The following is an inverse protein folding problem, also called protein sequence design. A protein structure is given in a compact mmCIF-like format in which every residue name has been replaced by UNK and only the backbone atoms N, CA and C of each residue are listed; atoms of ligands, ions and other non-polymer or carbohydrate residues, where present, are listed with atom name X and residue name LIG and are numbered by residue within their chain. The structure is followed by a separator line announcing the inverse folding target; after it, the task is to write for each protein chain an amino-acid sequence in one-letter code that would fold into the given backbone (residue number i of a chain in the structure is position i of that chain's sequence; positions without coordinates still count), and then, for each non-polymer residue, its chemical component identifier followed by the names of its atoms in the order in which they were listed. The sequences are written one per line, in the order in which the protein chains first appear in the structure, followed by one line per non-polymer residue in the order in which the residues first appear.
data_IF_616944842863
#
_entry.id   IF_616944842863
#
_cell.length_a   1.000
_cell.length_b   1.000
_cell.length_c   1.000
_cell.angle_alpha   90.00
_cell.angle_beta   90.00
_cell.angle_gamma   90.00
#
_symmetry.space_group_name_H-M   'P 1'
#
loop_
_entity.id
_entity.type
_entity.pdbx_description
1 polymer ?
#
# COMPACT_ATOMS: atom_id res chain seq x y z
N UNK A 1 -1.03 -44.30 27.10
CA UNK A 1 -1.53 -43.36 27.24
C UNK A 1 -0.88 -42.20 25.98
N UNK A 2 -1.67 -42.36 24.61
CA UNK A 2 -1.26 -41.20 23.89
C UNK A 2 -1.48 -39.83 24.54
N UNK A 3 -0.32 -39.00 24.47
CA UNK A 3 -0.14 -37.63 25.00
C UNK A 3 -1.03 -36.94 23.74
N UNK A 4 -2.23 -36.61 24.00
CA UNK A 4 -3.13 -35.48 22.95
C UNK A 4 -2.98 -33.98 22.96
N UNK A 5 -1.42 -34.14 23.80
CA UNK A 5 -1.19 -32.52 24.21
C UNK A 5 0.31 -32.34 22.72
N UNK A 6 -0.57 -32.65 21.59
CA UNK A 6 0.95 -32.68 20.46
C UNK A 6 1.91 -31.62 20.66
N UNK A 7 3.02 -32.31 20.13
CA UNK A 7 4.02 -31.70 19.91
C UNK A 7 3.37 -31.14 18.53
N UNK A 8 3.95 -29.89 18.45
CA UNK A 8 3.65 -28.94 17.21
C UNK A 8 3.76 -29.77 15.98
N UNK A 9 2.63 -29.52 15.01
CA UNK A 9 3.03 -30.26 13.44
C UNK A 9 4.25 -29.67 13.24
N UNK A 10 4.52 -30.38 11.76
CA UNK A 10 5.82 -30.23 11.13
C UNK A 10 5.37 -28.92 10.28
N UNK A 11 3.88 -28.42 9.95
CA UNK A 11 3.89 -27.29 9.53
C UNK A 11 4.46 -25.90 10.45
N UNK A 12 3.70 -26.43 11.74
CA UNK A 12 3.68 -25.08 12.63
C UNK A 12 5.36 -24.80 13.23
N UNK A 13 6.40 -26.26 12.92
CA UNK A 13 8.01 -26.43 13.36
C UNK A 13 8.48 -25.27 12.55
N UNK A 14 8.41 -25.41 10.99
CA UNK A 14 8.75 -25.01 9.65
C UNK A 14 8.30 -23.40 9.86
N UNK A 15 7.07 -22.98 10.45
CA UNK A 15 6.66 -21.74 10.35
C UNK A 15 7.68 -21.02 11.50
N UNK A 16 7.53 -21.70 12.12
CA UNK A 16 8.06 -21.00 13.65
C UNK A 16 9.86 -21.21 13.38
N UNK A 17 10.46 -21.32 12.23
CA UNK A 17 11.58 -21.31 11.91
C UNK A 17 11.96 -20.00 10.89
N UNK A 18 10.61 -19.92 9.82
CA UNK A 18 10.59 -18.95 8.59
C UNK A 18 10.39 -17.88 8.91
N UNK A 19 9.24 -17.70 10.09
CA UNK A 19 8.72 -16.28 10.50
C UNK A 19 9.52 -15.57 11.64
N UNK A 20 10.53 -16.00 11.80
CA UNK A 20 11.26 -14.66 12.62
C UNK A 20 12.54 -14.89 11.77
N UNK A 21 12.96 -15.92 10.69
CA UNK A 21 14.12 -15.16 10.38
C UNK A 21 13.35 -14.35 9.11
N UNK A 22 12.08 -14.18 8.78
CA UNK A 22 11.65 -13.03 7.71
C UNK A 22 11.27 -11.77 8.85
N UNK A 23 10.91 -11.89 10.14
CA UNK A 23 10.97 -10.88 10.94
C UNK A 23 12.01 -10.00 11.24
N UNK A 24 13.17 -10.85 11.33
CA UNK A 24 14.40 -10.52 11.59
C UNK A 24 14.97 -9.60 10.38
N UNK A 25 14.64 -10.21 8.90
CA UNK A 25 15.01 -9.33 7.84
C UNK A 25 14.34 -8.34 7.53
N UNK A 26 12.72 -8.01 7.72
CA UNK A 26 12.70 -6.52 8.05
C UNK A 26 12.77 -5.60 8.67
N UNK A 27 12.88 -6.45 10.02
CA UNK A 27 13.77 -5.01 11.15
C UNK A 27 15.25 -4.48 11.03
N UNK A 28 15.76 -5.53 9.98
CA UNK A 28 17.21 -5.20 9.44
C UNK A 28 17.06 -3.67 8.35
N UNK A 29 15.90 -3.65 7.87
CA UNK A 29 15.52 -2.73 6.88
C UNK A 29 15.56 -1.45 7.20
N UNK A 30 16.17 -0.48 6.31
CA UNK A 30 16.14 1.27 7.09
C UNK A 30 14.99 1.33 7.17
N UNK A 31 14.35 2.26 8.61
CA UNK A 31 13.48 2.77 8.25
C UNK A 31 12.82 4.05 7.54
N UNK A 32 11.35 3.97 6.44
CA UNK A 32 11.58 5.11 5.93
C UNK A 32 11.23 6.31 6.57
N UNK A 33 11.83 7.77 5.94
CA UNK A 33 12.07 8.67 6.78
C UNK A 33 10.91 9.88 6.44
N UNK A 34 10.49 9.43 5.80
CA UNK A 34 8.98 9.91 4.83
C UNK A 34 7.50 9.68 5.21
N UNK A 35 6.73 10.28 5.22
CA UNK A 35 5.05 9.53 4.85
C UNK A 35 5.13 9.03 3.21
N UNK A 36 4.80 8.27 3.13
CA UNK A 36 4.19 7.48 1.74
C UNK A 36 2.81 7.87 1.29
N UNK A 37 2.92 7.75 -0.27
CA UNK A 37 1.66 8.57 -0.62
C UNK A 37 0.90 7.68 -0.60
N UNK A 38 1.23 6.03 -0.82
CA UNK A 38 0.22 5.29 -1.46
C UNK A 38 -0.63 5.18 0.29
N UNK A 39 -0.11 5.54 1.37
CA UNK A 39 -0.78 5.26 2.43
C UNK A 39 -1.73 6.43 3.45
N UNK A 40 -2.04 8.11 2.54
CA UNK A 40 -2.61 9.16 2.46
C UNK A 40 -4.05 8.37 2.49
N UNK A 41 -4.44 7.03 1.58
CA UNK A 41 -5.79 7.05 1.61
C UNK A 41 -6.41 6.43 3.13
N UNK A 42 -5.90 6.19 3.86
CA UNK A 42 -5.51 4.92 4.73
C UNK A 42 -7.17 6.21 5.78
N UNK A 43 -7.83 5.02 6.47
CA UNK A 43 -9.12 5.76 6.96
C UNK A 43 -8.48 6.92 8.76
N UNK A 44 -7.68 6.66 8.60
CA UNK A 44 -7.25 7.22 10.54
C UNK A 44 -5.67 8.45 10.10
N UNK A 45 -6.07 9.21 9.98
CA UNK A 45 -4.95 10.25 10.26
C UNK A 45 -4.34 9.98 11.42
N UNK A 46 -4.40 9.84 12.39
CA UNK A 46 -3.35 9.82 13.67
C UNK A 46 -2.86 8.33 13.26
N UNK A 47 -2.76 7.52 12.86
CA UNK A 47 -2.69 6.42 12.30
C UNK A 47 -1.35 6.45 11.59
N UNK A 48 -1.42 7.82 10.23
CA UNK A 48 -0.44 8.20 9.39
C UNK A 48 0.36 8.59 10.50
N UNK A 49 0.00 9.62 11.03
CA UNK A 49 1.11 10.34 12.35
C UNK A 49 2.15 9.55 12.79
N UNK A 50 1.27 8.39 13.17
CA UNK A 50 2.11 7.48 14.48
C UNK A 50 3.37 6.80 13.38
N UNK A 51 2.75 6.55 11.85
CA UNK A 51 3.30 6.11 11.12
C UNK A 51 4.73 6.91 10.68
N UNK A 52 4.35 8.13 10.18
CA UNK A 52 5.60 9.35 9.66
C UNK A 52 6.27 9.56 11.00
N UNK A 53 5.48 9.60 12.20
CA UNK A 53 6.71 10.08 13.30
C UNK A 53 7.90 8.86 14.05
N UNK A 54 7.27 7.31 13.18
CA UNK A 54 7.87 6.08 13.77
C UNK A 54 7.54 5.87 15.17
N UNK A 55 6.31 6.14 15.65
CA UNK A 55 6.42 5.75 16.65
C UNK A 55 6.15 4.32 16.75
N UNK A 56 7.20 3.60 18.03
CA UNK A 56 7.12 1.87 18.28
C UNK A 56 5.85 1.54 18.21
N UNK A 57 5.71 0.65 17.04
CA UNK A 57 4.28 -0.19 17.26
C UNK A 57 3.65 -0.84 18.45
N UNK A 58 2.74 -0.91 19.23
CA UNK A 58 1.82 -1.88 20.48
C UNK A 58 2.67 -3.45 20.35
N UNK A 59 3.10 -3.61 21.54
CA UNK A 59 3.78 -5.20 21.57
C UNK A 59 2.44 -6.19 21.20
N UNK A 60 3.51 -7.09 20.40
CA UNK A 60 2.81 -8.05 19.47
C UNK A 60 1.88 -7.71 18.25
N UNK A 61 1.99 -6.34 17.68
CA UNK A 61 1.18 -5.60 16.46
C UNK A 61 2.37 -5.95 15.52
N UNK A 62 3.89 -6.15 15.58
CA UNK A 62 4.43 -6.12 14.26
C UNK A 62 3.40 -7.25 13.55
N UNK A 63 4.78 -7.26 12.50
CA UNK A 63 4.34 -7.62 11.36
C UNK A 63 4.29 -9.27 11.37
N UNK A 64 3.71 -10.36 11.40
CA UNK A 64 3.65 -11.40 11.30
C UNK A 64 4.68 -12.40 10.22
N UNK A 65 5.50 -13.16 10.17
CA UNK A 65 5.92 -13.89 8.97
C UNK A 65 5.00 -14.16 8.00
N UNK A 66 3.75 -14.40 8.21
CA UNK A 66 2.80 -14.89 7.31
C UNK A 66 2.42 -13.38 6.69
N UNK A 67 2.71 -12.39 7.30
CA UNK A 67 2.02 -10.61 6.45
C UNK A 67 2.96 -10.70 5.41
N UNK A 68 4.15 -11.02 6.33
CA UNK A 68 5.40 -10.39 5.31
C UNK A 68 5.55 -11.61 4.11
N UNK A 69 5.17 -12.97 4.05
CA UNK A 69 5.12 -13.62 2.51
C UNK A 69 4.30 -12.99 2.12
N UNK A 70 2.87 -12.50 3.05
CA UNK A 70 1.87 -11.81 1.66
C UNK A 70 2.57 -10.61 0.91
N UNK A 71 3.30 -9.69 1.65
CA UNK A 71 3.94 -8.67 1.14
C UNK A 71 4.81 -9.02 0.17
N UNK A 72 5.94 -10.62 0.24
CA UNK A 72 6.45 -10.78 -0.54
C UNK A 72 5.53 -11.23 -2.54
N UNK A 73 4.78 -11.85 -2.02
CA UNK A 73 4.05 -12.23 -3.17
C UNK A 73 3.72 -11.54 -4.02
N UNK A 74 2.91 -10.29 -3.30
CA UNK A 74 2.95 -8.93 -3.96
C UNK A 74 3.68 -8.21 -5.00
N UNK A 75 5.06 -8.38 -4.13
CA UNK A 75 6.37 -7.87 -5.24
C UNK A 75 6.41 -8.63 -6.45
N UNK A 76 6.43 -9.95 -6.31
CA UNK A 76 6.79 -10.86 -7.01
C UNK A 76 5.45 -11.27 -8.10
N UNK A 77 4.32 -10.50 -7.83
CA UNK A 77 3.28 -11.07 -8.70
C UNK A 77 3.23 -9.60 -9.34
N UNK A 78 3.60 -8.03 -8.82
CA UNK A 78 4.39 -7.32 -9.87
C UNK A 78 4.88 -7.54 -10.97
N UNK A 79 6.01 -8.46 -10.40
CA UNK A 79 7.35 -8.93 -11.80
C UNK A 79 6.52 -9.68 -12.63
N UNK A 80 5.55 -10.56 -12.34
CA UNK A 80 4.83 -11.25 -12.98
C UNK A 80 4.24 -10.14 -14.17
N UNK A 81 3.27 -9.17 -13.62
CA UNK A 81 2.39 -8.27 -14.34
C UNK A 81 3.33 -7.52 -15.68
N UNK A 82 4.64 -6.77 -15.11
CA UNK A 82 5.26 -6.22 -15.58
C UNK A 82 5.73 -7.10 -17.27
N UNK A 83 6.05 -8.08 -16.18
CA UNK A 83 6.35 -9.44 -17.96
C UNK A 83 5.05 -9.69 -18.23
N UNK A 84 4.45 -9.49 -18.35
CA UNK A 84 3.13 -9.71 -19.32
C UNK A 84 2.84 -8.40 -19.62
N UNK A 85 2.67 -7.51 -19.63
CA UNK A 85 2.18 -6.52 -20.12
C UNK A 85 3.00 -6.13 -21.04
N UNK A 86 4.42 -6.14 -20.72
CA UNK A 86 5.94 -6.13 -22.02
C UNK A 86 5.47 -6.92 -22.93
N UNK A 87 5.39 -8.42 -22.72
CA UNK A 87 4.69 -9.67 -23.73
C UNK A 87 3.58 -9.19 -24.54
N UNK A 88 2.61 -8.41 -24.10
CA UNK A 88 1.27 -8.34 -24.77
C UNK A 88 1.67 -6.94 -25.09
N UNK A 89 2.69 -6.09 -25.55
CA UNK A 89 3.42 -5.44 -26.55
C UNK A 89 3.04 -3.53 -25.70
N UNK A 90 2.92 -4.01 -24.43
CA UNK A 90 3.00 -2.43 -23.98
C UNK A 90 4.36 -2.02 -23.66
N UNK A 91 4.67 -0.85 -23.74
CA UNK A 91 5.61 -0.06 -23.51
C UNK A 91 5.96 0.45 -22.36
N UNK A 92 6.16 -0.21 -20.99
CA UNK A 92 6.00 0.04 -19.72
C UNK A 92 7.49 0.00 -19.13
N UNK A 93 7.49 1.24 -18.56
CA UNK A 93 9.03 1.43 -17.94
C UNK A 93 8.49 1.26 -16.34
N UNK A 94 9.21 1.28 -15.48
CA UNK A 94 9.35 0.94 -13.97
C UNK A 94 10.65 1.91 -13.61
N UNK A 95 11.57 2.17 -14.38
CA UNK A 95 12.72 2.66 -13.72
C UNK A 95 12.68 4.13 -14.59
N UNK A 96 14.04 4.95 -14.28
CA UNK A 96 14.31 6.30 -14.93
C UNK A 96 15.43 5.83 -15.52
N UNK A 97 16.13 6.61 -16.03
CA UNK A 97 17.72 6.34 -16.71
C UNK A 97 18.45 6.18 -16.08
N UNK A 98 18.85 6.31 -15.01
CA UNK A 98 19.76 5.83 -13.70
C UNK A 98 19.59 4.84 -13.12
N UNK A 99 18.31 4.23 -13.48
CA UNK A 99 17.46 2.67 -12.75
C UNK A 99 17.59 3.05 -11.63
N UNK A 100 16.35 3.70 -11.17
CA UNK A 100 15.48 4.14 -9.93
C UNK A 100 14.74 3.93 -10.58
N UNK A 101 13.55 3.46 -9.87
CA UNK A 101 12.23 3.25 -9.63
C UNK A 101 11.41 4.63 -9.63
N UNK A 102 10.35 4.94 -10.61
CA UNK A 102 9.62 6.27 -10.97
C UNK A 102 8.86 6.42 -9.57
N UNK A 103 9.12 7.94 -9.29
CA UNK A 103 8.25 7.76 -8.02
C UNK A 103 8.38 9.46 -8.24
N UNK A 104 8.19 10.05 -6.83
CA UNK A 104 7.85 11.94 -6.68
C UNK A 104 8.78 11.85 -5.15
N UNK A 105 9.18 12.91 -5.10
CA UNK A 105 9.68 13.71 -3.70
C UNK A 105 8.99 14.72 -3.02
N UNK A 106 8.09 15.31 -2.27
CA UNK A 106 7.67 16.26 -2.36
C UNK A 106 8.16 16.79 -1.02
N UNK A 107 7.61 18.87 -0.48
CA UNK A 107 7.24 18.71 0.87
C UNK A 107 8.89 18.52 1.98
N UNK A 108 10.01 18.98 0.65
CA UNK A 108 11.70 18.80 1.19
C UNK A 108 11.64 17.38 1.52
N UNK A 109 11.41 16.24 0.81
CA UNK A 109 11.83 14.90 0.73
C UNK A 109 10.77 14.14 2.38
N UNK A 110 9.67 14.58 3.02
CA UNK A 110 9.02 14.38 3.56
C UNK A 110 7.63 13.60 3.22
N UNK A 111 7.22 13.81 1.88
CA UNK A 111 6.50 13.11 1.60
C UNK A 111 6.96 12.34 0.11
N UNK A 112 6.77 11.10 -0.43
CA UNK A 112 7.39 10.55 -1.49
C UNK A 112 6.43 9.25 -1.83
N UNK A 113 6.78 9.37 -2.67
CA UNK A 113 5.38 8.06 -3.74
C UNK A 113 6.18 7.41 -4.83
N UNK A 114 6.33 6.07 -4.86
CA UNK A 114 6.82 5.37 -5.98
C UNK A 114 5.92 4.16 -6.56
N UNK A 115 6.18 4.63 -8.19
CA UNK A 115 4.97 3.88 -9.07
C UNK A 115 5.37 2.83 -9.47
N UNK A 116 4.41 1.64 -9.68
CA UNK A 116 4.76 0.18 -10.24
C UNK A 116 5.22 0.78 -11.81
N UNK A 117 4.61 1.48 -12.66
CA UNK A 117 4.94 1.97 -13.98
C UNK A 117 4.67 3.12 -14.62
N UNK A 118 4.78 3.71 -15.18
CA UNK A 118 4.48 4.29 -16.75
C UNK A 118 4.43 3.63 -17.82
N UNK A 119 3.16 3.39 -18.50
CA UNK A 119 2.26 3.22 -19.82
C UNK A 119 3.16 4.16 -21.03
N UNK A 120 4.45 4.31 -21.99
CA UNK A 120 4.55 5.23 -22.63
C UNK A 120 4.03 5.07 -24.36
N UNK A 121 3.58 3.77 -24.11
CA UNK A 121 3.09 3.17 -25.53
C UNK A 121 2.62 1.81 -25.47
N UNK A 122 2.20 1.21 -26.87
CA UNK A 122 1.44 0.52 -26.99
C UNK A 122 0.20 -0.33 -27.50
N UNK A 123 -0.20 -1.10 -27.32
CA UNK A 123 -1.45 -1.53 -28.42
C UNK A 123 -2.33 -0.50 -28.13
N UNK A 124 -3.03 -0.44 -29.68
CA UNK A 124 -4.65 0.39 -30.40
C UNK A 124 -5.70 0.13 -28.68
N UNK A 125 -6.24 1.41 -28.66
CA UNK A 125 -7.57 1.12 -27.89
C UNK A 125 -7.01 1.80 -26.39
N UNK A 126 -5.76 2.17 -25.79
CA UNK A 126 -5.39 2.75 -24.84
C UNK A 126 -4.29 4.30 -25.01
N UNK A 127 -4.74 4.94 -24.10
CA UNK A 127 -4.05 6.22 -24.17
C UNK A 127 -2.35 6.48 -23.48
N UNK A 128 -1.77 7.17 -24.05
CA UNK A 128 -0.16 6.84 -23.45
C UNK A 128 0.28 8.57 -23.30
N UNK A 129 0.78 8.84 -22.20
CA UNK A 129 1.38 8.63 -21.47
C UNK A 129 0.28 8.48 -20.22
N UNK A 130 1.06 6.69 -19.93
CA UNK A 130 -0.49 6.62 -18.90
C UNK A 130 0.11 5.96 -17.29
N UNK A 131 -0.01 6.22 -16.30
CA UNK A 131 0.08 5.80 -14.92
C UNK A 131 -0.51 4.36 -14.91
N UNK A 132 0.71 3.29 -14.41
CA UNK A 132 0.78 1.98 -14.73
C UNK A 132 0.13 1.49 -12.60
N UNK A 133 -0.59 1.22 -12.12
CA UNK A 133 -0.41 0.80 -11.02
C UNK A 133 -0.96 -1.10 -10.88
N UNK A 134 -0.33 -1.83 -9.55
CA UNK A 134 -1.08 -3.68 -9.68
C UNK A 134 -1.25 -3.66 -8.44
N UNK A 135 -1.84 -4.57 -7.93
CA UNK A 135 -2.51 -5.18 -6.88
C UNK A 135 -2.58 -6.80 -7.40
N UNK A 136 -1.85 -7.36 -5.92
CA UNK A 136 -2.16 -8.53 -5.60
C UNK A 136 -3.45 -8.91 -4.55
N UNK A 137 -4.59 -9.10 -5.42
CA UNK A 137 -5.51 -9.56 -3.83
C UNK A 137 -6.06 -11.27 -3.70
N UNK A 138 -6.18 -11.48 -2.43
CA UNK A 138 -7.08 -13.13 -2.20
C UNK A 138 -8.68 -12.75 -3.19
N UNK A 139 -9.06 -13.68 -3.33
CA UNK A 139 -10.38 -13.82 -3.49
C UNK A 139 -11.38 -12.90 -3.38
N UNK A 140 -11.70 -12.84 -2.61
CA UNK A 140 -12.65 -12.06 -1.62
C UNK A 140 -13.05 -10.45 -1.95
N UNK A 141 -11.22 -10.08 -1.67
CA UNK A 141 -11.31 -8.64 -2.11
C UNK A 141 -11.07 -8.52 -3.55
N UNK A 142 -10.93 -9.49 -4.24
CA UNK A 142 -10.69 -8.87 -5.99
C UNK A 142 -12.33 -9.77 -6.43
N UNK A 143 -12.95 -10.20 -5.68
CA UNK A 143 -14.38 -10.45 -6.68
C UNK A 143 -15.33 -8.79 -5.71
N UNK A 144 -14.78 -8.74 -4.97
CA UNK A 144 -15.31 -6.71 -4.19
C UNK A 144 -15.02 -5.93 -5.53
N UNK A 145 -13.59 -6.19 -5.55
CA UNK A 145 -13.08 -5.03 -6.63
C UNK A 145 -13.94 -5.07 -7.67
N UNK A 146 -13.89 -6.16 -8.61
CA UNK A 146 -15.03 -6.19 -9.93
C UNK A 146 -16.11 -5.82 -9.50
N UNK A 147 -16.89 -6.10 -8.38
CA UNK A 147 -18.12 -5.97 -8.37
C UNK A 147 -18.45 -4.17 -8.03
N UNK A 148 -17.67 -3.76 -7.53
CA UNK A 148 -17.85 -2.49 -6.63
C UNK A 148 -16.81 -0.92 -7.75
N UNK A 149 -16.15 -1.57 -8.08
CA UNK A 149 -14.80 -1.13 -8.98
C UNK A 149 -13.88 -0.48 -8.49
N UNK A 150 -12.69 0.20 -8.14
CA UNK A 150 -12.05 0.46 -7.83
C UNK A 150 -12.68 1.71 -6.38
N UNK A 151 -12.75 2.54 -7.08
CA UNK A 151 -13.16 3.87 -6.59
C UNK A 151 -14.16 3.73 -4.87
N UNK A 152 -15.14 2.72 -5.17
CA UNK A 152 -15.40 1.94 -4.25
C UNK A 152 -15.17 1.22 -2.90
N UNK A 153 -14.43 -0.23 -3.96
CA UNK A 153 -14.11 -1.29 -3.05
C UNK A 153 -12.57 -0.93 -2.66
N UNK A 154 -11.47 -0.27 -3.39
CA UNK A 154 -10.46 0.43 -2.53
C UNK A 154 -9.93 1.37 -2.66
N UNK A 155 -11.31 2.20 -1.54
CA UNK A 155 -10.71 4.01 -1.95
C UNK A 155 -8.91 4.08 -1.53
N UNK A 156 -8.58 3.41 -1.14
CA UNK A 156 -7.13 3.94 0.06
C UNK A 156 -5.93 3.66 -1.86
N UNK A 157 -6.50 2.90 -2.75
CA UNK A 157 -5.96 2.73 -4.01
C UNK A 157 -6.12 4.30 -5.34
N UNK A 158 -7.33 4.43 -4.80
CA UNK A 158 -7.82 5.19 -5.97
C UNK A 158 -7.19 6.37 -4.91
N UNK A 159 -7.02 6.77 -4.13
CA UNK A 159 -6.33 7.95 -3.73
C UNK A 159 -4.53 8.03 -3.91
N UNK A 160 -4.09 6.48 -3.94
CA UNK A 160 -2.90 6.37 -4.66
C UNK A 160 -2.58 6.55 -5.78
N UNK A 161 -3.20 6.32 -6.71
CA UNK A 161 -3.63 6.85 -8.41
C UNK A 161 -3.55 8.10 -8.12
N UNK A 162 -4.74 9.05 -7.68
CA UNK A 162 -4.93 10.47 -8.08
C UNK A 162 -3.95 11.45 -7.90
N UNK A 163 -2.48 11.35 -6.34
CA UNK A 163 -1.74 11.49 -6.11
C UNK A 163 -0.52 11.23 -6.96
N UNK A 164 -0.57 9.96 -7.65
CA UNK A 164 0.49 9.79 -8.28
C UNK A 164 0.08 10.84 -9.83
N UNK A 165 -1.06 10.66 -10.34
CA UNK A 165 -1.29 10.86 -11.78
C UNK A 165 -1.14 12.76 -11.42
N UNK A 166 -0.90 13.45 -10.34
CA UNK A 166 -1.20 14.50 -10.18
C UNK A 166 0.39 15.18 -9.85
N UNK A 167 1.38 14.32 -9.26
CA UNK A 167 2.49 14.11 -8.74
C UNK A 167 3.69 14.13 -9.81
N UNK A 168 3.13 13.42 -10.27
CA UNK A 168 3.96 12.98 -12.02
C UNK A 168 3.74 13.41 -13.19
N UNK A 169 2.53 14.37 -13.31
CA UNK A 169 2.11 14.69 -14.56
C UNK A 169 1.31 13.98 -15.35
N UNK A 170 0.45 12.65 -14.74
CA UNK A 170 0.26 11.89 -15.86
C UNK A 170 -1.32 11.86 -15.75
N UNK A 171 -1.84 12.96 -15.87
CA UNK A 171 -3.28 13.66 -15.03
C UNK A 171 -4.26 13.68 -16.54
N UNK A 172 -3.38 13.18 -17.81
CA UNK A 172 -3.85 13.68 -19.02
C UNK A 172 -4.65 12.73 -19.28
N UNK A 173 -4.10 11.54 -18.62
CA UNK A 173 -5.13 10.04 -19.37
C UNK A 173 -5.41 9.25 -18.07
N UNK A 174 -6.37 8.31 -18.27
CA UNK A 174 -6.54 7.60 -17.20
C UNK A 174 -5.84 6.79 -16.68
N UNK A 175 -5.47 6.57 -15.56
CA UNK A 175 -4.46 5.27 -15.31
C UNK A 175 -4.79 4.38 -15.36
N UNK A 176 -3.87 3.16 -15.86
CA UNK A 176 -4.44 1.83 -15.69
C UNK A 176 -4.20 1.16 -14.60
N UNK A 177 -5.34 0.81 -13.48
CA UNK A 177 -5.01 -0.22 -12.35
C UNK A 177 -5.03 -1.66 -12.75
N UNK A 178 -4.78 -2.28 -12.46
CA UNK A 178 -4.82 -3.95 -12.79
C UNK A 178 -4.74 -4.60 -11.21
N UNK A 179 -5.72 -5.54 -10.68
CA UNK A 179 -5.49 -6.93 -9.76
C UNK A 179 -5.36 -8.46 -10.10
N UNK A 180 -4.37 -8.86 -9.84
CA UNK A 180 -4.32 -10.34 -9.72
C UNK A 180 -4.89 -10.88 -8.57
N UNK A 181 -6.00 -11.92 -8.51
CA UNK A 181 -6.42 -12.78 -8.28
C UNK A 181 -5.50 -13.65 -7.63
N UNK A 182 -5.14 -13.49 -5.99
CA UNK A 182 -4.34 -14.49 -5.83
C UNK A 182 -3.91 -15.87 -5.41
N UNK A 183 -5.26 -16.01 -5.76
CA UNK A 183 -5.66 -17.80 -5.50
C UNK A 183 -6.20 -18.51 -7.17
N UNK A 184 -6.30 -17.54 -7.97
CA UNK A 184 -6.88 -18.04 -9.73
C UNK A 184 -6.38 -17.92 -10.71
N UNK A 185 -5.22 -16.51 -10.34
CA UNK A 185 -4.50 -15.55 -11.05
C UNK A 185 -5.41 -14.89 -12.33
N UNK A 186 -7.08 -15.11 -12.32
CA UNK A 186 -7.32 -13.56 -12.90
C UNK A 186 -7.08 -12.34 -12.61
N UNK A 187 -7.37 -11.58 -13.94
CA UNK A 187 -6.54 -10.76 -13.98
C UNK A 187 -7.94 -9.08 -13.91
N UNK A 188 -7.88 -8.44 -13.25
CA UNK A 188 -9.30 -7.45 -13.58
C UNK A 188 -8.15 -6.43 -14.11
N UNK A 189 -8.92 -5.56 -14.77
CA UNK A 189 -8.30 -3.84 -14.97
C UNK A 189 -9.39 -3.27 -15.19
N UNK A 190 -9.28 -1.84 -14.70
CA UNK A 190 -9.81 -0.74 -14.92
C UNK A 190 -9.31 0.93 -15.50
N UNK A 191 -9.69 1.46 -16.79
CA UNK A 191 -9.12 2.58 -16.76
C UNK A 191 -9.36 3.48 -15.86
N UNK A 192 -8.97 4.16 -14.65
CA UNK A 192 -9.42 5.19 -13.95
C UNK A 192 -9.14 6.74 -14.25
N UNK A 193 -10.16 7.21 -14.45
CA UNK A 193 -9.83 8.65 -14.75
C UNK A 193 -9.54 9.24 -13.44
N UNK A 194 -8.46 10.55 -13.75
CA UNK A 194 -8.28 10.78 -13.02
C UNK A 194 -9.25 12.19 -11.62
N UNK A 195 -8.94 12.16 -10.59
CA UNK A 195 -9.62 12.81 -9.53
C UNK A 195 -9.05 14.10 -9.03
N UNK A 196 -9.12 14.80 -9.53
CA UNK A 196 -8.27 16.57 -8.77
C UNK A 196 -8.85 16.74 -7.39
N UNK A 197 -10.22 16.60 -6.93
CA UNK A 197 -10.61 16.84 -5.89
C UNK A 197 -10.23 15.88 -4.87
N UNK A 198 -9.99 14.81 -5.18
CA UNK A 198 -9.69 13.25 -4.68
C UNK A 198 -7.93 13.79 -4.22
N UNK A 199 -7.01 13.40 -5.51
CA UNK A 199 -5.47 14.71 -5.25
C UNK A 199 -5.25 15.67 -4.20
N UNK A 200 -6.31 16.80 -4.49
CA UNK A 200 -6.23 17.66 -3.83
C UNK A 200 -6.13 17.88 -1.79
N UNK A 201 -7.23 16.35 -1.96
CA UNK A 201 -7.67 16.47 -0.36
C UNK A 201 -7.08 15.47 0.17
N UNK A 202 -6.25 14.52 -0.38
CA UNK A 202 -4.93 13.75 -0.29
C UNK A 202 -3.80 14.13 0.17
N UNK A 203 -3.45 15.48 -0.69
CA UNK A 203 -2.24 16.22 -0.61
C UNK A 203 -2.51 17.16 0.44
N UNK A 204 -3.67 17.86 0.80
CA UNK A 204 -3.70 18.69 1.87
C UNK A 204 -3.55 17.90 3.63
N UNK A 205 -3.61 16.63 2.84
CA UNK A 205 -4.04 15.62 4.06
C UNK A 205 -2.66 15.26 4.55
N UNK A 206 -1.73 15.11 3.72
CA UNK A 206 -0.34 14.85 3.55
C UNK A 206 0.62 16.09 4.53
N UNK A 207 -0.09 17.00 3.81
CA UNK A 207 0.63 18.39 4.59
C UNK A 207 0.54 18.82 6.07
N UNK A 208 -1.20 17.79 6.44
CA UNK A 208 -1.43 18.29 7.86
C UNK A 208 -0.84 17.09 8.86
N UNK A 209 -0.70 16.00 8.26
CA UNK A 209 -0.11 15.03 9.07
C UNK A 209 1.41 15.82 9.35
N UNK A 210 1.97 15.68 8.14
CA UNK A 210 3.52 15.98 8.66
C UNK A 210 3.70 17.53 8.81
N UNK A 211 2.65 18.80 8.98
CA UNK A 211 2.84 20.01 10.27
C UNK A 211 2.62 19.35 11.59
N UNK A 212 1.51 19.00 11.78
CA UNK A 212 0.76 18.41 12.77
C UNK A 212 2.07 17.60 13.61
N UNK A 213 2.90 17.07 12.78
CA UNK A 213 3.92 16.40 13.44
C UNK A 213 4.99 16.48 13.83
N UNK A 214 5.60 17.34 13.24
CA UNK A 214 6.78 18.24 13.17
C UNK A 214 6.29 19.25 14.30
N UNK A 215 5.07 20.14 14.45
CA UNK A 215 4.84 20.58 15.80
C UNK A 215 4.81 20.03 17.16
N UNK A 216 4.51 18.59 16.95
CA UNK A 216 4.57 18.09 17.78
C UNK A 216 2.99 17.80 18.56
N UNK A 217 1.70 17.99 18.00
CA UNK A 217 0.57 18.25 18.02
C UNK A 217 0.42 16.72 17.56
N UNK A 218 -0.79 15.99 18.27
CA UNK A 218 -1.39 14.76 17.68
C UNK A 218 -2.59 14.84 17.73
N UNK A 219 -2.84 14.65 16.41
CA UNK A 219 -4.02 14.54 15.22
C UNK A 219 -5.23 13.58 16.37
N UNK A 220 -6.59 14.24 15.77
CA UNK A 220 -7.71 13.68 16.48
C UNK A 220 -7.62 12.36 16.14
N UNK A 221 -8.23 11.40 17.10
CA UNK A 221 -8.61 10.09 16.82
C UNK A 221 -10.07 10.35 15.35
N UNK A 222 -9.64 9.32 14.56
CA UNK A 222 -10.60 9.70 13.51
C UNK A 222 -12.10 8.67 13.73
N UNK A 223 -11.61 7.80 14.70
CA UNK A 223 -12.91 6.63 15.17
C UNK A 223 -13.12 7.09 16.77
N UNK A 224 -14.22 6.91 17.17
CA UNK A 224 -14.64 7.56 18.44
C UNK A 224 -14.70 5.98 19.17
N UNK A 225 -14.79 5.01 18.74
CA UNK A 225 -14.59 3.54 19.55
C UNK A 225 -13.57 2.91 19.44
N UNK A 226 -12.55 2.28 20.46
CA UNK A 226 -11.97 1.21 20.65
C UNK A 226 -12.18 0.34 19.66
N UNK A 227 -13.71 -0.59 19.58
CA UNK A 227 -13.41 -1.87 19.10
C UNK A 227 -13.49 -1.77 17.76
N UNK A 228 -13.70 -0.41 17.20
CA UNK A 228 -14.05 0.27 15.38
C UNK A 228 -12.88 -0.92 14.79
N UNK A 229 -13.53 -1.56 13.88
CA UNK A 229 -12.82 -2.49 13.03
C UNK A 229 -11.12 -1.70 12.34
N UNK A 230 -11.23 -1.01 12.25
CA UNK A 230 -9.68 -0.05 11.86
C UNK A 230 -8.71 -0.04 13.32
N UNK A 231 -9.34 0.37 14.30
CA UNK A 231 -8.57 0.52 15.34
C UNK A 231 -8.31 -1.08 16.16
N UNK A 232 -9.14 -1.97 15.78
CA UNK A 232 -8.87 -3.59 16.24
C UNK A 232 -7.41 -3.81 15.97
N UNK A 233 -6.81 -3.64 14.13
CA UNK A 233 -6.15 -3.78 13.64
C UNK A 233 -4.89 -3.31 12.99
N UNK A 234 -5.23 -2.28 14.20
CA UNK A 234 -4.09 -0.71 14.11
C UNK A 234 -3.12 -1.43 15.19
N UNK A 235 -1.74 -1.12 14.18
CA UNK A 235 -0.67 -1.21 15.30
C UNK A 235 -0.41 -0.45 16.17
N UNK A 236 -1.36 1.08 16.94
CA UNK A 236 -0.66 1.91 17.47
C UNK A 236 -1.75 2.01 18.39
N UNK A 237 -3.08 1.01 18.75
CA UNK A 237 -4.55 0.97 19.13
C UNK A 237 -4.23 1.52 20.67
N UNK A 238 -3.15 0.13 21.78
CA UNK A 238 -3.21 0.59 22.95
C UNK A 238 -2.20 2.08 23.22
N UNK A 239 -1.57 1.98 22.18
CA UNK A 239 -1.00 3.75 22.35
C UNK A 239 -2.01 4.82 22.44
N UNK A 240 -2.32 4.91 21.43
CA UNK A 240 -3.57 5.59 20.60
C UNK A 240 -4.78 5.76 21.95
N UNK A 241 -5.36 4.89 22.67
CA UNK A 241 -6.13 5.06 23.64
C UNK A 241 -5.93 5.38 24.77
N UNK A 242 -4.65 4.75 25.05
CA UNK A 242 -4.13 5.17 26.35
C UNK A 242 -3.76 6.59 26.40
N UNK A 243 -3.49 7.38 25.69
CA UNK A 243 -3.12 9.02 25.86
C UNK A 243 -4.41 9.45 26.07
N UNK A 244 -4.13 10.14 26.76
CA UNK A 244 -5.77 11.65 27.00
C UNK A 244 -5.63 12.59 25.57
N UNK A 245 -6.82 12.70 25.75
CA UNK A 245 -7.39 13.56 24.31
C UNK A 245 -6.85 14.53 24.82
#
# INVERSE_FOLDING_TARGET
MLDFNASASLSERIESLIDPALQAENQAQTPRTYLGASRLGAACERQLQFEYAKAPVDTGKEFSGRILRIFERGHRTEDMVIRWLRLAGFILKTEDANGHQFGFSTAKGRLKGHVDGVLIGGPEGFSYPALWENKCLNSKSWRDLQKNKLAVSKPIYAAQLALYQTYLTLHQQPALFTAVNADTMEIYAELVPFDAALAQRMSDRGALVIRATEAGELLPRSFTDPTHFECKFCSWAERCWSTKK
#
